data_IF_453719253620
#
_entry.id   IF_453719253620
#
_cell.length_a   1.000
_cell.length_b   1.000
_cell.length_c   1.000
_cell.angle_alpha   90.00
_cell.angle_beta   90.00
_cell.angle_gamma   90.00
#
_symmetry.space_group_name_H-M   'P 1'
#
loop_
_entity.id
_entity.type
_entity.pdbx_description
1 polymer ?
#
# COMPACT_ATOMS: atom_id res chain seq x y z
N UNK A 1 42.92 -72.38 25.34
CA UNK A 1 44.21 -71.93 24.62
C UNK A 1 43.66 -71.10 23.84
N UNK A 2 44.07 -69.89 23.23
CA UNK A 2 43.96 -68.95 22.25
C UNK A 2 42.64 -68.32 21.40
N UNK A 3 42.32 -67.32 21.48
CA UNK A 3 42.18 -66.06 20.95
C UNK A 3 41.54 -66.14 19.40
N UNK A 4 40.53 -65.37 19.00
CA UNK A 4 40.52 -64.90 17.97
C UNK A 4 39.08 -63.52 18.01
N UNK A 5 39.92 -63.11 18.58
CA UNK A 5 39.53 -61.27 18.30
C UNK A 5 39.20 -60.45 16.51
N UNK A 6 38.95 -59.88 16.03
CA UNK A 6 38.69 -58.65 14.95
C UNK A 6 37.10 -59.32 14.67
N UNK A 7 36.44 -58.49 14.70
CA UNK A 7 35.81 -56.91 14.27
C UNK A 7 35.44 -57.48 12.79
N UNK A 8 33.47 -57.27 12.41
CA UNK A 8 32.84 -56.78 11.22
C UNK A 8 31.82 -55.80 11.93
N UNK A 9 32.06 -54.54 11.74
CA UNK A 9 31.52 -53.51 11.79
C UNK A 9 30.61 -53.63 10.62
N UNK A 10 29.96 -54.68 10.53
CA UNK A 10 28.81 -53.96 9.39
C UNK A 10 27.86 -53.26 9.25
N UNK A 11 28.58 -51.88 8.92
CA UNK A 11 27.74 -50.73 8.78
C UNK A 11 26.54 -51.12 8.03
N UNK A 12 25.74 -50.92 9.19
CA UNK A 12 24.03 -50.73 8.28
C UNK A 12 23.94 -49.02 8.04
N UNK A 13 24.98 -48.89 6.83
CA UNK A 13 24.59 -47.77 6.26
C UNK A 13 23.45 -47.88 4.68
N UNK A 14 22.62 -48.37 5.01
CA UNK A 14 21.18 -47.35 4.18
C UNK A 14 20.69 -46.59 4.29
N UNK A 15 21.47 -45.14 4.28
CA UNK A 15 21.26 -43.67 4.08
C UNK A 15 19.85 -43.92 2.95
N UNK A 16 18.39 -44.12 4.08
CA UNK A 16 16.95 -43.70 3.29
C UNK A 16 17.05 -42.52 3.32
N UNK A 17 17.48 -41.89 2.23
CA UNK A 17 17.79 -40.12 1.49
C UNK A 17 15.62 -40.38 1.57
N UNK A 18 15.25 -39.26 2.63
CA UNK A 18 14.28 -39.09 2.89
C UNK A 18 13.90 -37.84 1.79
N UNK A 19 12.24 -38.44 1.45
CA UNK A 19 11.94 -37.85 0.15
C UNK A 19 12.09 -36.08 0.35
N UNK A 20 12.65 -35.76 -0.60
CA UNK A 20 12.61 -34.22 -1.23
C UNK A 20 11.65 -33.81 -2.62
N UNK A 21 10.35 -34.46 -2.93
CA UNK A 21 10.13 -33.73 -3.94
C UNK A 21 9.59 -32.28 -3.87
N UNK A 22 10.56 -31.45 -4.05
CA UNK A 22 10.89 -30.61 -3.67
C UNK A 22 11.57 -29.16 -4.88
N UNK A 23 11.85 -30.34 -5.68
CA UNK A 23 12.17 -29.05 -7.09
C UNK A 23 11.00 -29.19 -8.15
N UNK A 24 9.86 -28.44 -6.86
CA UNK A 24 8.87 -27.55 -7.87
C UNK A 24 10.14 -26.25 -8.18
N UNK A 25 10.01 -25.81 -9.89
CA UNK A 25 10.80 -24.39 -9.84
C UNK A 25 10.71 -23.73 -9.22
N UNK A 26 11.39 -23.46 -7.86
CA UNK A 26 10.97 -22.06 -6.93
C UNK A 26 11.39 -20.80 -7.71
N UNK A 27 10.20 -20.39 -8.09
CA UNK A 27 10.56 -19.14 -8.93
C UNK A 27 11.51 -18.16 -8.29
N UNK A 28 12.40 -17.44 -9.34
CA UNK A 28 13.36 -16.32 -8.39
C UNK A 28 12.38 -15.39 -8.67
N UNK A 29 13.20 -14.31 -7.87
CA UNK A 29 12.94 -12.66 -7.52
C UNK A 29 12.62 -12.05 -9.18
N UNK A 30 13.72 -12.43 -10.01
CA UNK A 30 13.91 -11.86 -11.23
C UNK A 30 12.58 -12.44 -12.17
N UNK A 31 12.18 -13.82 -11.77
CA UNK A 31 11.71 -14.38 -12.65
C UNK A 31 9.84 -13.98 -12.74
N UNK A 32 9.86 -13.53 -11.14
CA UNK A 32 8.74 -13.04 -10.59
C UNK A 32 8.45 -11.63 -11.46
N UNK A 33 9.53 -10.75 -10.87
CA UNK A 33 9.46 -9.64 -11.85
C UNK A 33 9.23 -9.42 -13.21
N UNK A 34 9.94 -10.33 -13.86
CA UNK A 34 9.87 -9.72 -15.30
C UNK A 34 8.36 -10.56 -15.70
N UNK A 35 7.64 -11.37 -15.04
CA UNK A 35 6.16 -11.80 -15.22
C UNK A 35 5.31 -10.80 -15.21
N UNK A 36 5.60 -10.10 -13.80
CA UNK A 36 4.65 -8.90 -13.48
C UNK A 36 4.50 -7.48 -14.09
N UNK A 37 5.85 -7.62 -14.96
CA UNK A 37 5.86 -6.63 -15.55
C UNK A 37 5.06 -6.48 -17.04
N UNK A 38 5.67 -7.79 -17.09
CA UNK A 38 4.80 -7.96 -18.70
C UNK A 38 2.95 -7.84 -18.20
N UNK A 39 2.66 -8.90 -17.66
CA UNK A 39 1.77 -8.89 -16.80
C UNK A 39 0.76 -7.20 -16.55
N UNK A 40 1.25 -6.18 -16.08
CA UNK A 40 0.75 -5.05 -15.55
C UNK A 40 1.02 -4.05 -17.50
N UNK A 41 2.11 -4.33 -18.36
CA UNK A 41 1.88 -4.15 -19.60
C UNK A 41 0.52 -4.27 -20.29
N UNK A 42 0.29 -5.82 -20.15
CA UNK A 42 -1.05 -6.36 -20.99
C UNK A 42 -1.97 -5.60 -19.78
N UNK A 43 -2.16 -4.58 -18.86
CA UNK A 43 -3.25 -4.43 -17.99
C UNK A 43 -4.10 -5.05 -16.92
N UNK A 44 -3.03 -6.57 -17.10
CA UNK A 44 -3.80 -7.83 -16.13
C UNK A 44 -3.07 -7.30 -14.57
N UNK A 45 -3.98 -6.41 -13.93
CA UNK A 45 -3.57 -5.65 -12.85
C UNK A 45 -3.48 -6.48 -11.37
N UNK A 46 -4.23 -7.73 -11.65
CA UNK A 46 -4.68 -8.22 -10.57
C UNK A 46 -3.39 -9.76 -10.49
N UNK A 47 -3.09 -10.06 -11.60
CA UNK A 47 -1.83 -10.88 -12.03
C UNK A 47 -0.96 -10.28 -11.22
N UNK A 48 -0.50 -9.28 -12.11
CA UNK A 48 0.82 -8.62 -11.69
C UNK A 48 0.77 -8.30 -9.92
N UNK A 49 0.31 -7.69 -9.73
CA UNK A 49 0.03 -7.38 -8.15
C UNK A 49 0.49 -9.02 -7.44
N UNK A 50 0.04 -9.78 -7.48
CA UNK A 50 0.31 -11.34 -7.00
C UNK A 50 1.51 -11.52 -7.52
N UNK A 51 2.14 -11.61 -8.29
CA UNK A 51 3.38 -11.48 -8.81
C UNK A 51 4.79 -10.76 -8.21
N UNK A 52 4.06 -10.06 -8.26
CA UNK A 52 5.36 -8.49 -7.31
C UNK A 52 4.82 -9.00 -5.67
N UNK A 53 4.21 -9.09 -5.30
CA UNK A 53 3.63 -9.60 -3.78
C UNK A 53 4.44 -10.98 -3.84
N UNK A 54 4.88 -11.48 -4.48
CA UNK A 54 5.34 -13.02 -4.72
C UNK A 54 6.77 -13.25 -4.48
N UNK A 55 7.35 -11.99 -5.46
CA UNK A 55 9.03 -11.32 -5.62
C UNK A 55 9.15 -10.57 -4.16
N UNK A 56 8.23 -9.78 -3.67
CA UNK A 56 8.67 -9.44 -2.28
C UNK A 56 8.60 -10.44 -1.13
N UNK A 57 8.17 -11.16 -1.37
CA UNK A 57 7.86 -12.35 -0.18
C UNK A 57 9.41 -13.24 -0.19
N UNK A 58 10.06 -13.41 -1.53
CA UNK A 58 11.49 -13.87 -1.66
C UNK A 58 12.27 -12.48 -1.42
N UNK A 59 11.83 -11.05 -1.55
CA UNK A 59 13.07 -9.80 -1.45
C UNK A 59 11.99 -8.70 -1.40
N UNK A 60 11.97 -8.59 0.10
CA UNK A 60 11.09 -7.50 1.05
C UNK A 60 11.71 -6.43 0.68
N UNK A 61 12.75 -6.01 0.22
CA UNK A 61 13.77 -4.78 0.34
C UNK A 61 13.96 -4.45 -1.21
N UNK A 62 13.21 -4.27 -2.75
CA UNK A 62 12.70 -4.32 -3.59
C UNK A 62 12.23 -2.98 -3.74
N UNK A 63 12.89 -2.10 -3.86
CA UNK A 63 12.15 -0.57 -4.31
C UNK A 63 11.38 -0.41 -5.66
N UNK A 64 12.08 -1.63 -6.92
CA UNK A 64 11.50 -1.33 -8.01
C UNK A 64 10.10 -2.62 -8.07
N UNK A 65 10.77 -3.84 -7.38
CA UNK A 65 9.15 -4.40 -7.47
C UNK A 65 7.94 -3.76 -6.26
N UNK A 66 8.42 -3.31 -5.55
CA UNK A 66 7.11 -2.13 -4.68
C UNK A 66 6.74 -1.00 -5.68
N UNK A 67 7.19 -0.03 -6.26
CA UNK A 67 7.25 0.64 -7.50
C UNK A 67 6.28 0.06 -8.48
N UNK A 68 6.40 -0.73 -9.06
CA UNK A 68 6.20 -1.68 -9.74
C UNK A 68 4.66 -2.91 -9.18
N UNK A 69 4.17 -2.90 -7.83
CA UNK A 69 3.34 -3.23 -7.23
C UNK A 69 2.54 -2.02 -7.09
N UNK A 70 3.00 -0.78 -6.62
CA UNK A 70 1.75 0.33 -6.29
C UNK A 70 1.69 0.83 -7.64
N UNK A 71 2.05 0.62 -9.32
CA UNK A 71 1.23 0.46 -10.04
C UNK A 71 0.05 0.26 -10.78
N UNK A 72 0.66 -1.41 -10.11
CA UNK A 72 -0.37 -2.37 -10.71
C UNK A 72 -1.96 -2.14 -9.16
N UNK A 73 -1.87 -1.77 -8.56
CA UNK A 73 -2.50 -1.12 -7.39
C UNK A 73 -3.23 -0.07 -7.70
N UNK A 74 -2.76 0.97 -8.30
CA UNK A 74 -2.85 1.93 -9.24
C UNK A 74 -4.57 1.60 -10.67
N UNK A 75 -3.95 0.34 -11.14
CA UNK A 75 -4.60 -0.24 -12.13
C UNK A 75 -5.67 -0.90 -11.73
N UNK A 76 -6.09 -1.43 -10.37
CA UNK A 76 -6.79 -1.80 -9.86
C UNK A 76 -7.67 -0.78 -8.96
N UNK A 77 -7.15 0.51 -9.11
CA UNK A 77 -7.96 1.26 -8.22
C UNK A 77 -7.99 1.38 -6.95
N UNK A 78 -7.12 0.59 -6.46
CA UNK A 78 -6.84 0.16 -5.04
C UNK A 78 -5.61 1.35 -4.23
N UNK A 79 -6.63 2.29 -4.07
CA UNK A 79 -6.05 3.77 -3.62
C UNK A 79 -5.00 3.52 -2.44
N UNK A 80 -5.49 3.34 -1.33
CA UNK A 80 -4.71 2.20 -0.40
C UNK A 80 -3.61 1.61 -0.14
N UNK A 81 -3.91 0.25 -0.94
CA UNK A 81 -2.53 -0.91 -1.71
C UNK A 81 -1.23 0.00 -2.05
N UNK A 82 -1.84 0.75 -3.18
CA UNK A 82 -0.57 1.81 -3.98
C UNK A 82 -0.44 2.96 -2.98
N UNK A 83 -0.33 3.42 -2.30
CA UNK A 83 -0.31 4.31 -1.23
C UNK A 83 1.22 3.67 -0.20
N UNK A 84 0.86 2.24 0.31
CA UNK A 84 1.68 1.38 1.12
C UNK A 84 3.12 1.31 0.26
N UNK A 85 2.72 0.62 -1.08
CA UNK A 85 3.77 0.18 -1.57
C UNK A 85 4.79 1.28 -2.13
N UNK A 86 4.30 2.80 -2.61
CA UNK A 86 4.80 3.18 -3.10
C UNK A 86 5.66 4.12 -1.72
N UNK A 87 5.10 4.33 -0.89
CA UNK A 87 5.56 4.60 0.79
C UNK A 87 6.54 4.08 1.40
N UNK A 88 6.58 2.46 0.77
CA UNK A 88 7.75 1.58 1.16
C UNK A 88 9.05 1.88 0.42
N UNK A 89 8.85 2.00 -1.17
CA UNK A 89 9.66 2.35 -1.91
C UNK A 89 10.08 3.73 -1.99
N UNK A 90 9.60 4.71 -1.08
CA UNK A 90 10.46 5.64 -1.24
C UNK A 90 10.84 5.98 0.11
N UNK A 91 10.43 4.95 1.38
CA UNK A 91 11.64 4.62 2.51
C UNK A 91 12.56 3.83 2.08
N UNK A 92 13.22 3.14 1.28
CA UNK A 92 14.12 2.60 0.76
C UNK A 92 15.10 3.65 -0.46
N UNK A 93 13.79 4.22 -1.11
CA UNK A 93 14.76 5.03 -1.67
C UNK A 93 14.16 6.66 -1.70
N UNK A 94 14.50 7.35 -1.48
CA UNK A 94 14.04 8.43 -1.21
C UNK A 94 13.69 9.44 -2.16
N UNK A 95 14.73 9.18 -3.32
CA UNK A 95 14.64 10.20 -4.87
C UNK A 95 14.25 9.20 -5.68
N UNK A 96 13.37 8.11 -5.22
CA UNK A 96 12.69 7.21 -6.30
C UNK A 96 11.81 8.22 -7.42
N UNK A 97 12.00 8.76 -8.44
CA UNK A 97 11.30 9.40 -9.14
C UNK A 97 9.56 8.92 -9.70
N UNK A 98 9.87 7.38 -10.02
CA UNK A 98 8.51 6.84 -10.49
C UNK A 98 7.51 6.87 -9.23
N UNK A 99 8.13 6.23 -8.13
CA UNK A 99 7.73 6.10 -6.58
C UNK A 99 7.02 7.66 -6.46
N UNK A 100 7.75 8.80 -6.64
CA UNK A 100 7.06 9.97 -5.92
C UNK A 100 6.01 9.87 -6.76
N UNK A 101 6.31 9.61 -8.86
CA UNK A 101 5.07 10.30 -9.43
C UNK A 101 4.20 9.48 -9.24
N UNK A 102 4.24 7.98 -8.45
CA UNK A 102 2.97 7.08 -8.19
C UNK A 102 2.24 7.79 -7.22
N UNK A 103 3.22 8.11 -6.20
CA UNK A 103 2.25 8.90 -4.77
C UNK A 103 1.07 10.43 -5.18
N UNK A 104 2.10 11.08 -6.69
CA UNK A 104 1.36 12.12 -6.73
C UNK A 104 -0.16 11.69 -7.32
N UNK A 105 -0.37 10.80 -7.96
CA UNK A 105 -1.16 10.13 -8.63
C UNK A 105 -2.27 9.55 -7.40
N UNK A 106 -1.52 8.62 -6.90
CA UNK A 106 -2.95 8.13 -5.93
C UNK A 106 -3.30 9.73 -4.92
N UNK A 107 -2.50 10.53 -4.40
CA UNK A 107 -3.16 11.32 -3.92
C UNK A 107 -3.95 12.30 -4.55
N UNK A 108 -3.80 12.87 -5.92
CA UNK A 108 -4.66 13.54 -6.58
C UNK A 108 -6.25 12.62 -6.98
N UNK A 109 -6.09 11.22 -7.14
CA UNK A 109 -7.10 10.00 -7.46
C UNK A 109 -8.03 10.34 -6.22
N UNK A 110 -7.16 10.24 -5.10
CA UNK A 110 -7.86 10.28 -3.42
C UNK A 110 -8.39 11.99 -3.51
N UNK A 111 -8.14 13.00 -3.80
CA UNK A 111 -9.02 13.91 -3.59
C UNK A 111 -8.24 15.33 -2.41
N UNK A 112 -6.81 14.65 -2.48
CA UNK A 112 -5.82 14.68 -1.51
C UNK A 112 -5.12 16.09 -1.92
N UNK A 113 -5.74 16.89 -2.26
CA UNK A 113 -5.30 18.23 -4.01
C UNK A 113 -3.93 18.71 -3.11
N UNK A 114 -4.00 18.69 -1.54
CA UNK A 114 -3.03 19.73 -1.03
C UNK A 114 -1.45 18.67 -0.56
N UNK A 115 -1.83 17.41 -0.84
CA UNK A 115 -0.39 16.03 -0.58
C UNK A 115 -0.19 16.30 -2.16
N UNK A 116 -1.26 16.02 -3.32
CA UNK A 116 -0.72 15.94 -4.43
C UNK A 116 -0.09 16.98 -5.09
N UNK A 117 -0.07 17.76 -4.97
CA UNK A 117 0.66 18.79 -5.67
C UNK A 117 2.07 19.63 -5.78
N UNK A 118 2.77 19.34 -4.14
CA UNK A 118 4.02 19.30 -4.16
C UNK A 118 4.94 18.29 -4.25
N UNK A 119 4.28 17.02 -4.88
CA UNK A 119 5.05 15.86 -5.23
C UNK A 119 4.78 15.97 -6.52
N UNK A 120 4.07 16.69 -7.63
CA UNK A 120 3.96 16.96 -8.85
C UNK A 120 4.65 17.93 -9.13
N UNK A 121 4.67 18.74 -8.37
CA UNK A 121 5.81 19.97 -8.89
C UNK A 121 7.09 19.16 -8.64
N UNK A 122 7.46 18.76 -7.56
CA UNK A 122 9.03 18.27 -7.72
C UNK A 122 9.18 16.81 -8.98
N UNK A 123 8.53 16.33 -9.01
CA UNK A 123 8.54 15.32 -10.34
C UNK A 123 8.65 15.90 -11.76
N UNK A 124 7.54 16.93 -11.84
CA UNK A 124 7.91 18.26 -13.10
C UNK A 124 8.90 19.21 -13.59
N UNK A 125 9.42 19.47 -11.94
CA UNK A 125 10.81 20.01 -11.83
C UNK A 125 11.98 19.75 -12.18
N UNK A 126 11.85 17.93 -11.97
CA UNK A 126 13.02 17.24 -12.09
C UNK A 126 13.17 16.46 -13.14
N UNK A 127 12.06 16.27 -13.86
CA UNK A 127 11.74 15.95 -15.67
C UNK A 127 11.02 17.09 -16.30
N UNK A 128 11.06 17.82 -16.88
CA UNK A 128 10.74 18.94 -17.37
C UNK A 128 10.35 18.83 -18.63
N UNK A 129 10.46 17.66 -19.32
CA UNK A 129 10.18 16.49 -20.60
C UNK A 129 9.39 15.50 -20.59
N UNK A 130 8.91 15.28 -19.13
CA UNK A 130 7.80 14.13 -19.15
C UNK A 130 6.44 14.36 -19.23
N UNK A 131 5.76 14.38 -20.09
CA UNK A 131 4.09 14.83 -20.19
C UNK A 131 3.40 14.56 -18.98
N UNK A 132 3.57 13.05 -19.13
CA UNK A 132 2.29 12.60 -18.10
C UNK A 132 2.70 13.43 -16.63
N UNK A 133 3.80 13.66 -16.17
CA UNK A 133 4.01 14.60 -15.01
C UNK A 133 3.75 16.04 -15.44
N UNK A 134 3.81 16.67 -16.40
CA UNK A 134 3.05 17.87 -16.82
C UNK A 134 1.48 18.19 -17.10
N UNK A 135 1.30 16.72 -17.57
CA UNK A 135 -0.29 16.65 -17.53
C UNK A 135 -0.72 16.41 -16.02
N UNK A 136 -0.26 15.81 -15.10
CA UNK A 136 -0.77 15.28 -13.56
C UNK A 136 -0.68 16.71 -12.87
N UNK A 137 0.27 17.41 -13.09
CA UNK A 137 0.57 18.90 -12.49
C UNK A 137 -0.35 19.95 -12.79
N UNK A 138 -0.86 19.81 -14.01
CA UNK A 138 -1.84 20.33 -14.82
C UNK A 138 -3.33 20.08 -14.32
N UNK A 139 -3.27 19.02 -14.16
CA UNK A 139 -4.81 18.76 -13.98
C UNK A 139 -5.04 18.47 -12.31
N UNK A 140 -3.82 18.84 -11.71
CA UNK A 140 -4.35 19.23 -10.05
C UNK A 140 -4.58 20.73 -9.85
N UNK A 141 -3.71 21.11 -10.92
CA UNK A 141 -4.40 22.84 -10.16
C UNK A 141 -4.79 22.81 -10.99
N UNK A 142 -5.95 22.31 -11.90
CA UNK A 142 -7.45 22.87 -12.38
C UNK A 142 -8.58 22.07 -11.07
N UNK A 143 -8.05 20.95 -10.47
CA UNK A 143 -8.89 20.64 -10.01
C UNK A 143 -9.06 21.54 -8.50
N UNK A 144 -7.92 22.00 -7.98
CA UNK A 144 -7.68 22.59 -6.85
C UNK A 144 -7.90 23.99 -6.86
N UNK A 145 -7.82 24.91 -7.81
CA UNK A 145 -8.69 25.73 -8.84
C UNK A 145 -10.69 25.53 -8.89
N UNK A 146 -10.71 24.89 -9.28
CA UNK A 146 -12.11 24.22 -9.07
C UNK A 146 -12.91 24.01 -7.42
N UNK A 147 -12.07 23.51 -6.87
CA UNK A 147 -12.33 23.38 -5.07
C UNK A 147 -12.12 24.79 -4.81
N UNK A 148 -11.53 25.42 -4.83
CA UNK A 148 -11.83 26.76 -4.48
C UNK A 148 -12.73 28.04 -4.89
N UNK A 149 -13.23 28.01 -6.25
CA UNK A 149 -14.54 28.24 -7.27
C UNK A 149 -15.50 27.67 -7.23
N UNK A 150 -15.19 26.81 -6.11
CA UNK A 150 -17.05 26.59 -5.92
C UNK A 150 -17.33 27.44 -4.41
N UNK A 151 -18.10 28.65 -3.95
CA UNK A 151 -18.18 29.00 -2.49
C UNK A 151 -18.37 27.70 -2.00
N UNK A 152 -17.54 28.02 -0.91
CA UNK A 152 -18.35 27.18 0.61
C UNK A 152 -19.62 27.88 0.56
N UNK A 153 -21.08 27.28 0.37
CA UNK A 153 -22.19 27.97 1.29
C UNK A 153 -21.50 28.32 2.54
N UNK A 154 -20.93 29.25 3.18
CA UNK A 154 -20.88 29.29 4.71
C UNK A 154 -23.01 28.91 5.07
N UNK A 155 -22.73 27.43 5.45
CA UNK A 155 -23.57 27.05 6.55
C UNK A 155 -22.72 27.09 7.36
N UNK A 156 -23.16 28.19 8.21
CA UNK A 156 -24.04 28.13 9.46
C UNK A 156 -23.42 26.77 10.55
N UNK A 157 -23.01 26.75 11.50
CA UNK A 157 -23.41 25.69 12.26
C UNK A 157 -24.25 25.86 13.08
N UNK A 158 -25.17 25.26 13.19
CA UNK A 158 -26.48 25.29 14.22
C UNK A 158 -25.59 25.29 15.59
N UNK A 159 -25.69 26.41 16.51
CA UNK A 159 -25.41 25.84 18.06
C UNK A 159 -26.41 25.05 18.21
N UNK A 160 -25.70 23.74 18.64
CA UNK A 160 -27.15 23.12 19.34
C UNK A 160 -27.37 23.60 20.90
N UNK A 161 -28.45 23.91 20.64
CA UNK A 161 -29.38 24.19 22.11
C UNK A 161 -28.60 23.18 22.86
N UNK A 162 -28.07 23.38 23.79
CA UNK A 162 -28.26 22.47 25.03
C UNK A 162 -29.43 21.44 25.56
N UNK A 163 -29.18 20.29 25.45
CA UNK A 163 -31.02 19.21 25.78
C UNK A 163 -31.56 19.95 27.06
N UNK A 164 -32.86 20.66 26.54
CA UNK A 164 -33.64 20.55 27.77
C UNK A 164 -33.52 19.29 28.64
N UNK A 165 -33.25 19.64 29.78
CA UNK A 165 -33.16 18.58 31.22
C UNK A 165 -34.75 18.62 31.59
N UNK A 166 -35.63 17.34 31.12
CA UNK A 166 -36.65 17.09 31.73
C UNK A 166 -36.98 17.33 33.39
N UNK A 167 -37.75 18.18 34.23
CA UNK A 167 -37.14 18.11 35.43
C UNK A 167 -37.53 16.99 36.20
N UNK A 168 -36.46 16.17 36.76
CA UNK A 168 -37.20 14.83 37.29
C UNK A 168 -38.27 14.65 37.86
N UNK A 169 -39.30 14.06 37.61
CA UNK A 169 -40.69 13.46 38.28
C UNK A 169 -40.55 13.48 40.26
N UNK A 170 -39.62 13.02 40.76
CA UNK A 170 -39.57 12.96 41.95
C UNK A 170 -39.57 13.83 42.95
N UNK A 171 -39.25 15.28 42.29
CA UNK A 171 -39.37 16.39 43.58
C UNK A 171 -40.63 16.66 43.58
N UNK A 172 -41.56 16.68 43.26
CA UNK A 172 -42.87 16.94 43.60
C UNK A 172 -43.49 16.33 45.05
N UNK A 173 -42.92 15.56 45.46
CA UNK A 173 -43.94 14.81 46.74
C UNK A 173 -43.42 15.35 48.14
N UNK A 174 -42.85 16.59 48.57
CA UNK A 174 -42.42 17.39 49.97
C UNK A 174 -42.81 18.66 50.28
N UNK A 175 -43.79 18.93 49.41
CA UNK A 175 -44.34 20.12 50.04
C UNK A 175 -46.08 20.68 49.87
N UNK A 176 -46.50 19.19 50.24
CA UNK A 176 -48.18 18.94 50.96
C UNK A 176 -48.42 18.42 52.54
N UNK A 177 -46.89 18.32 53.39
CA UNK A 177 -46.79 17.78 54.57
C UNK A 177 -46.24 18.59 55.52
N UNK A 178 -46.37 20.20 55.27
CA UNK A 178 -46.61 20.81 56.83
C UNK A 178 -47.90 21.40 56.79
N UNK A 179 -48.83 20.63 57.97
CA UNK A 179 -49.99 21.53 58.36
C UNK A 179 -50.40 20.00 59.54
#
# INVERSE_FOLDING_TARGET
MRRGRHSAFAACLILAIAAAPGAALAQTVDELYASGVKARQAQHFDEAADLFRRALALKADNADALVQLGFAELGRNDLPAARDAFSRALSLAPAYRDASFGMAQVEFRSGNLDAALPLAEKVAEAEPGNADAAALLENIRKAKQASQAKPVPAAAAPAKKPPHRRPDPVAIQLEQGRR
#
